data_IF_401911091023
#
_entry.id   IF_401911091023
#
_cell.length_a   1.000
_cell.length_b   1.000
_cell.length_c   1.000
_cell.angle_alpha   90.00
_cell.angle_beta   90.00
_cell.angle_gamma   90.00
#
_symmetry.space_group_name_H-M   'P 1'
#
loop_
_entity.id
_entity.type
_entity.pdbx_description
1 polymer ?
#
# COMPACT_ATOMS: atom_id res chain seq x y z
N UNK A 1 3.32 -11.58 8.56
CA UNK A 1 3.01 -13.00 7.70
C UNK A 1 3.94 -12.77 6.18
N UNK A 2 4.22 -13.94 6.08
CA UNK A 2 4.60 -14.56 4.49
C UNK A 2 3.88 -14.69 3.64
N UNK A 3 3.42 -14.31 2.08
CA UNK A 3 3.07 -15.28 0.96
C UNK A 3 3.42 -15.55 0.08
N UNK A 4 3.26 -16.28 -0.61
CA UNK A 4 4.60 -16.46 -2.07
C UNK A 4 2.67 -16.22 -3.03
N UNK A 5 1.62 -16.31 -3.21
CA UNK A 5 0.10 -16.32 -3.83
C UNK A 5 -0.23 -14.83 -3.38
N UNK A 6 -0.07 -13.69 -4.54
CA UNK A 6 -1.05 -12.70 -4.33
C UNK A 6 -2.30 -12.49 -3.87
N UNK A 7 -3.19 -13.78 -4.45
CA UNK A 7 -4.46 -13.89 -3.91
C UNK A 7 -5.11 -14.32 -2.53
N UNK A 8 -4.20 -14.76 -2.17
CA UNK A 8 -4.48 -15.08 -0.58
C UNK A 8 -3.73 -13.79 0.49
N UNK A 9 -2.70 -13.66 -0.38
CA UNK A 9 -2.02 -12.22 0.42
C UNK A 9 -2.94 -11.00 0.33
N UNK A 10 -3.92 -10.66 -0.78
CA UNK A 10 -4.97 -9.79 -0.79
C UNK A 10 -6.01 -10.36 -0.15
N UNK A 11 -6.55 -11.08 -0.20
CA UNK A 11 -7.56 -11.57 0.63
C UNK A 11 -7.61 -11.73 2.16
N UNK A 12 -6.44 -12.30 2.47
CA UNK A 12 -6.24 -11.90 4.00
C UNK A 12 -5.90 -10.01 4.68
N UNK A 13 -5.34 -9.55 3.72
CA UNK A 13 -5.45 -7.83 3.83
C UNK A 13 -6.56 -7.26 4.02
N UNK A 14 -6.90 -7.77 2.67
CA UNK A 14 -9.35 -7.01 2.35
C UNK A 14 -9.65 -7.53 3.93
N UNK A 15 -9.71 -8.75 4.40
CA UNK A 15 -10.42 -9.65 5.65
C UNK A 15 -9.76 -8.61 6.72
N UNK A 16 -8.57 -8.27 6.81
CA UNK A 16 -7.86 -7.95 7.65
C UNK A 16 -8.13 -6.27 8.00
N UNK A 17 -8.06 -5.43 7.07
CA UNK A 17 -8.60 -4.09 7.12
C UNK A 17 -10.43 -3.71 7.54
N UNK A 18 -11.06 -5.13 6.95
CA UNK A 18 -12.86 -5.10 7.88
C UNK A 18 -12.84 -5.18 9.31
N UNK A 19 -12.21 -5.48 10.06
CA UNK A 19 -11.99 -6.71 11.17
C UNK A 19 -11.69 -5.36 12.11
N UNK A 20 -12.31 -5.30 13.22
CA UNK A 20 -12.35 -4.46 14.71
C UNK A 20 -10.80 -4.52 15.47
N UNK A 21 -9.98 -3.82 15.79
CA UNK A 21 -9.41 -3.92 16.92
C UNK A 21 -7.67 -4.53 15.77
N UNK A 22 -7.38 -4.26 14.95
CA UNK A 22 -6.33 -4.08 14.36
C UNK A 22 -5.98 -2.29 13.97
N UNK A 23 -4.44 -2.05 14.63
CA UNK A 23 -4.43 -0.44 14.64
C UNK A 23 -3.70 -0.18 13.38
N UNK A 24 -3.02 -1.16 12.87
CA UNK A 24 -1.73 -0.61 11.66
C UNK A 24 -2.24 -2.13 11.18
N UNK A 25 -2.25 -2.32 9.72
CA UNK A 25 -2.14 -3.13 8.48
C UNK A 25 -0.94 -2.24 7.48
N UNK A 26 -0.14 -2.66 7.20
CA UNK A 26 0.78 -2.20 5.42
C UNK A 26 1.19 -3.76 5.18
N UNK A 27 1.47 -3.36 3.57
CA UNK A 27 2.21 -4.60 2.92
C UNK A 27 2.94 -4.36 1.74
N UNK A 28 4.04 -5.11 2.15
CA UNK A 28 4.94 -5.10 1.13
C UNK A 28 5.51 -5.69 -0.22
N UNK A 29 6.50 -6.05 -0.83
CA UNK A 29 6.79 -6.52 -1.83
C UNK A 29 8.10 -6.92 -1.86
N UNK A 30 8.28 -8.02 -1.71
CA UNK A 30 10.08 -8.39 -1.86
C UNK A 30 10.44 -9.52 -3.21
N UNK A 31 11.32 -8.98 -3.63
CA UNK A 31 12.03 -9.91 -4.95
C UNK A 31 13.39 -10.27 -4.90
N UNK A 32 13.46 -10.85 -5.71
CA UNK A 32 14.48 -11.98 -5.67
C UNK A 32 15.89 -10.79 -6.05
N UNK A 33 15.97 -10.27 -6.38
CA UNK A 33 16.91 -9.45 -7.01
C UNK A 33 17.13 -8.23 -5.98
N UNK A 34 16.21 -7.82 -5.54
CA UNK A 34 16.55 -6.59 -4.03
C UNK A 34 17.46 -6.83 -3.11
N UNK A 35 18.65 -6.11 -2.67
CA UNK A 35 19.67 -6.40 -1.94
C UNK A 35 19.25 -6.51 -0.30
N UNK A 36 19.88 -7.41 0.07
CA UNK A 36 19.03 -8.13 0.95
C UNK A 36 19.39 -6.98 2.37
N UNK A 37 19.73 -5.91 2.51
CA UNK A 37 19.59 -4.72 3.15
C UNK A 37 18.49 -3.65 2.94
N UNK A 38 17.32 -3.63 1.64
CA UNK A 38 16.75 -3.39 1.05
C UNK A 38 15.08 -3.80 1.20
N UNK A 39 15.61 -5.64 1.12
CA UNK A 39 13.96 -5.90 1.91
C UNK A 39 13.95 -6.16 3.59
N UNK A 40 15.16 -6.43 3.94
CA UNK A 40 15.53 -6.24 5.57
C UNK A 40 14.68 -4.98 6.12
N UNK A 41 13.14 -5.79 6.45
CA UNK A 41 12.35 -5.06 7.47
C UNK A 41 13.22 -5.50 8.81
N UNK A 42 13.30 -4.24 9.87
CA UNK A 42 13.65 -4.71 10.86
C UNK A 42 12.92 -5.30 11.65
N UNK A 43 11.83 -5.68 11.48
CA UNK A 43 11.14 -7.26 11.67
C UNK A 43 10.95 -8.32 11.61
N UNK A 44 12.16 -8.68 10.80
CA UNK A 44 12.91 -9.75 10.54
C UNK A 44 13.91 -9.91 11.42
N UNK A 45 14.04 -11.30 12.34
CA UNK A 45 15.14 -12.00 13.24
C UNK A 45 16.23 -12.44 11.64
N UNK A 46 17.42 -12.31 12.26
CA UNK A 46 18.40 -12.67 10.87
C UNK A 46 18.15 -14.40 11.27
N UNK A 47 17.66 -14.52 12.42
CA UNK A 47 17.77 -16.39 12.17
C UNK A 47 16.95 -16.57 11.02
N UNK A 48 16.14 -16.06 10.45
CA UNK A 48 14.80 -16.17 9.49
C UNK A 48 15.20 -15.93 7.74
N UNK A 49 16.43 -15.05 7.72
CA UNK A 49 16.81 -14.82 6.50
C UNK A 49 17.39 -16.11 5.50
N UNK A 50 17.79 -16.97 5.61
CA UNK A 50 18.16 -18.10 5.19
C UNK A 50 16.63 -18.61 4.39
N UNK A 51 15.35 -18.78 5.25
CA UNK A 51 14.35 -19.19 4.76
C UNK A 51 13.53 -18.32 3.96
N UNK A 52 13.71 -16.55 4.18
CA UNK A 52 13.07 -15.82 3.35
C UNK A 52 14.05 -15.59 2.22
N UNK A 53 15.40 -16.02 1.96
CA UNK A 53 16.18 -16.02 0.66
C UNK A 53 15.73 -17.49 0.25
N UNK A 54 15.21 -18.24 0.56
CA UNK A 54 14.88 -19.53 -0.05
C UNK A 54 13.42 -19.53 -1.02
N UNK A 55 12.61 -18.79 0.12
CA UNK A 55 11.43 -18.30 -0.72
C UNK A 55 11.22 -17.48 -1.76
N UNK A 56 12.47 -16.70 -1.55
CA UNK A 56 12.80 -15.30 -2.94
C UNK A 56 12.87 -16.36 -4.42
N UNK A 57 14.31 -17.24 -4.07
CA UNK A 57 14.67 -17.76 -4.81
C UNK A 57 13.73 -18.82 -5.37
N UNK A 58 12.61 -19.11 -4.54
CA UNK A 58 11.40 -20.45 -5.54
C UNK A 58 10.71 -19.71 -5.88
N UNK A 59 10.43 -18.72 -5.50
CA UNK A 59 8.79 -17.90 -5.82
C UNK A 59 8.91 -16.63 -6.87
N UNK A 60 10.49 -16.07 -7.09
CA UNK A 60 10.70 -14.49 -7.31
C UNK A 60 10.18 -13.52 -6.75
N UNK A 61 8.79 -13.70 -5.94
CA UNK A 61 8.28 -12.90 -5.69
C UNK A 61 7.60 -13.09 -4.11
N UNK A 62 7.13 -12.81 -2.67
CA UNK A 62 7.18 -12.72 -1.75
C UNK A 62 6.42 -11.62 -1.36
N UNK A 63 5.60 -11.52 -0.61
CA UNK A 63 4.63 -10.63 -0.33
C UNK A 63 4.82 -10.32 1.52
N UNK A 64 5.04 -9.43 1.74
CA UNK A 64 4.80 -9.22 3.48
C UNK A 64 3.77 -8.69 3.74
N UNK A 65 2.66 -9.33 5.04
CA UNK A 65 1.95 -8.47 6.10
C UNK A 65 2.36 -8.05 7.07
N UNK A 66 1.94 -6.77 7.07
CA UNK A 66 2.96 -6.18 8.19
C UNK A 66 1.56 -5.57 9.27
N UNK A 67 1.69 -5.95 10.68
CA UNK A 67 0.27 -5.42 11.35
C UNK A 67 1.34 -5.21 12.90
N UNK A 68 0.19 -3.89 13.39
CA UNK A 68 0.45 -3.68 14.84
C UNK A 68 -0.17 -3.22 15.76
N UNK A 69 -0.59 -4.35 16.53
CA UNK A 69 -1.57 -4.55 18.05
C UNK A 69 -1.07 -3.30 19.31
N UNK A 70 -1.57 -2.05 19.08
CA UNK A 70 -0.90 -1.52 20.28
C UNK A 70 -1.42 -1.90 21.60
N UNK A 71 -0.52 -2.24 22.89
CA UNK A 71 -1.35 -2.74 23.94
C UNK A 71 -0.58 -1.99 25.30
N UNK A 72 -1.09 -1.60 26.24
CA UNK A 72 -0.32 -1.17 27.71
C UNK A 72 -0.31 -1.95 28.56
N UNK A 73 -0.23 -1.74 29.85
CA UNK A 73 0.20 -2.48 30.87
C UNK A 73 -1.25 -3.40 31.30
N UNK A 74 -2.43 -2.98 31.08
CA UNK A 74 -3.82 -3.69 31.28
C UNK A 74 -4.27 -4.99 30.39
N UNK A 75 -3.37 -4.62 28.91
CA UNK A 75 -3.71 -5.56 27.89
C UNK A 75 -2.27 -6.20 27.43
N UNK A 76 -1.36 -6.37 27.99
CA UNK A 76 0.04 -6.90 27.81
C UNK A 76 -0.37 -8.67 27.93
N UNK A 77 -0.96 -8.52 28.68
CA UNK A 77 -1.28 -10.18 28.77
C UNK A 77 -2.40 -11.01 28.14
N UNK A 78 -3.07 -10.51 27.40
CA UNK A 78 -4.22 -11.05 26.65
C UNK A 78 -3.83 -10.46 24.69
N UNK A 79 -2.94 -9.38 24.54
CA UNK A 79 -2.64 -9.11 23.11
C UNK A 79 -1.88 -9.88 22.35
N UNK A 80 -1.39 -11.04 23.07
CA UNK A 80 -1.00 -12.01 22.21
C UNK A 80 -1.81 -13.24 21.16
N UNK A 81 -2.59 -13.19 22.38
CA UNK A 81 -4.32 -14.23 21.76
C UNK A 81 -5.17 -13.31 21.17
N UNK A 82 -5.03 -12.18 21.11
CA UNK A 82 -5.53 -11.39 20.71
C UNK A 82 -5.23 -11.63 18.90
N UNK A 83 -3.62 -11.02 19.17
CA UNK A 83 -3.36 -11.30 17.73
C UNK A 83 -3.10 -12.60 17.05
N UNK A 84 -3.04 -13.67 17.62
CA UNK A 84 -3.96 -14.76 17.10
C UNK A 84 -4.96 -15.04 16.76
N UNK A 85 -5.86 -14.23 16.95
CA UNK A 85 -7.53 -14.72 17.02
C UNK A 85 -7.71 -13.38 15.72
N UNK A 86 -6.56 -12.49 15.77
CA UNK A 86 -7.22 -11.63 14.48
C UNK A 86 -6.15 -12.27 13.20
N UNK A 87 -5.38 -12.97 13.30
CA UNK A 87 -4.70 -13.92 12.36
C UNK A 87 -5.79 -14.94 12.25
N UNK A 88 -6.52 -15.15 12.81
CA UNK A 88 -7.46 -16.48 12.28
C UNK A 88 -8.98 -15.92 12.16
N UNK A 89 -8.81 -14.60 11.85
CA UNK A 89 -9.98 -13.80 11.04
C UNK A 89 -10.98 -13.83 11.80
N UNK A 90 -10.98 -14.38 13.10
CA UNK A 90 -13.04 -14.14 13.94
C UNK A 90 -13.10 -13.14 14.45
N UNK A 91 -12.90 -12.11 13.52
CA UNK A 91 -13.51 -10.51 14.57
C UNK A 91 -14.60 -10.07 13.31
N UNK A 92 -15.53 -8.97 13.59
CA UNK A 92 -16.40 -8.50 13.17
C UNK A 92 -16.33 -7.43 11.82
N UNK A 93 -16.59 -7.53 10.76
CA UNK A 93 -16.31 -6.49 9.76
C UNK A 93 -16.50 -4.76 9.98
N UNK A 94 -16.43 -3.52 9.96
CA UNK A 94 -16.99 -2.52 9.79
C UNK A 94 -17.35 -1.47 7.82
N UNK A 95 -17.62 -1.03 8.19
CA UNK A 95 -18.03 -0.15 7.38
C UNK A 95 -17.23 1.32 6.85
N UNK A 96 -16.79 1.35 6.12
CA UNK A 96 -15.87 2.82 6.46
C UNK A 96 -16.91 4.13 5.46
N UNK A 97 -17.08 5.13 5.95
CA UNK A 97 -18.16 6.03 5.61
C UNK A 97 -17.27 6.94 5.08
N UNK A 98 -17.89 7.72 3.45
CA UNK A 98 -17.20 8.62 2.92
C UNK A 98 -17.00 9.47 3.67
N UNK A 99 -15.61 10.03 3.45
CA UNK A 99 -15.09 11.39 4.16
C UNK A 99 -15.22 12.75 2.78
N UNK A 100 -16.01 13.46 2.74
CA UNK A 100 -15.93 14.81 1.93
C UNK A 100 -14.69 15.31 2.17
N UNK A 101 -13.69 15.15 0.94
CA UNK A 101 -11.97 15.72 0.95
C UNK A 101 -12.41 15.94 -1.02
N UNK A 102 -11.26 17.24 -0.77
CA UNK A 102 -10.86 16.99 -2.02
C UNK A 102 -9.82 15.99 -2.18
N UNK A 103 -9.57 15.39 -1.42
CA UNK A 103 -8.58 14.17 -2.01
C UNK A 103 -9.30 13.08 -3.04
N UNK A 104 -8.48 12.93 -4.22
CA UNK A 104 -8.86 12.05 -5.50
C UNK A 104 -8.64 10.26 -5.57
N UNK A 105 -9.43 9.59 -5.11
CA UNK A 105 -9.21 8.07 -4.74
C UNK A 105 -9.96 7.29 -6.24
N UNK A 106 -9.68 6.03 -6.62
CA UNK A 106 -9.89 4.89 -7.73
C UNK A 106 -11.84 4.79 -6.82
N UNK A 107 -12.74 4.81 -7.71
CA UNK A 107 -14.03 5.09 -7.58
C UNK A 107 -14.41 3.69 -7.13
N UNK A 108 -13.92 3.15 -5.82
CA UNK A 108 -13.97 1.55 -5.52
C UNK A 108 -14.16 1.58 -4.02
N UNK A 109 -14.91 0.36 -3.71
CA UNK A 109 -14.90 -0.19 -2.19
C UNK A 109 -13.32 -0.03 -1.29
N UNK A 110 -12.75 -0.68 -1.98
CA UNK A 110 -11.48 -1.26 -1.60
C UNK A 110 -10.43 -0.72 -2.73
N UNK A 111 -9.27 0.40 -2.26
CA UNK A 111 -8.18 0.43 -3.20
C UNK A 111 -6.73 0.42 -2.80
N UNK A 112 -6.07 -0.23 -3.20
CA UNK A 112 -4.33 0.05 -3.03
C UNK A 112 -3.54 0.92 -3.13
N UNK A 113 -3.50 1.67 -1.99
CA UNK A 113 -2.31 3.03 -2.14
C UNK A 113 -1.28 2.01 -2.70
N UNK A 114 -0.33 1.98 -3.71
CA UNK A 114 0.84 1.70 -4.26
C UNK A 114 2.06 2.60 -4.03
N UNK A 115 2.85 2.60 -3.36
CA UNK A 115 4.09 3.34 -3.30
C UNK A 115 5.27 2.70 -3.68
N UNK A 116 6.09 3.21 -4.67
CA UNK A 116 7.16 2.89 -5.34
C UNK A 116 8.49 3.67 -4.33
N UNK A 117 8.81 2.98 -3.20
CA UNK A 117 10.48 4.03 -2.45
C UNK A 117 11.50 3.63 -3.60
N UNK A 118 11.90 4.54 -4.43
CA UNK A 118 13.35 4.29 -4.75
C UNK A 118 14.03 5.34 -4.01
N UNK A 119 15.20 4.63 -3.72
CA UNK A 119 16.71 4.98 -3.07
C UNK A 119 17.49 5.19 -4.55
N UNK A 120 18.07 6.60 -4.96
CA UNK A 120 18.46 6.94 -5.71
C UNK A 120 19.77 7.99 -5.47
N UNK A 121 20.96 8.20 -6.81
CA UNK A 121 21.73 9.20 -6.36
C UNK A 121 21.40 10.31 -7.56
N UNK A 122 21.78 11.89 -7.45
CA UNK A 122 20.89 12.65 -8.18
C UNK A 122 21.46 12.31 -9.80
N UNK A 123 21.98 11.35 -10.33
CA UNK A 123 22.29 10.92 -11.68
C UNK A 123 20.74 10.22 -12.39
N UNK A 124 20.02 9.82 -11.45
CA UNK A 124 18.96 8.59 -11.40
C UNK A 124 17.27 9.49 -11.88
N UNK A 125 17.02 10.81 -11.43
CA UNK A 125 15.98 11.25 -11.61
C UNK A 125 15.30 11.20 -13.00
N UNK A 126 16.32 11.62 -14.01
CA UNK A 126 15.67 10.73 -15.36
C UNK A 126 15.39 9.15 -15.52
N UNK A 127 16.10 8.69 -15.19
CA UNK A 127 15.75 6.91 -14.84
C UNK A 127 14.08 6.40 -14.62
N UNK A 128 14.27 7.58 -13.28
CA UNK A 128 12.85 7.17 -12.57
C UNK A 128 11.71 7.68 -12.87
N UNK A 129 12.34 9.03 -13.62
CA UNK A 129 11.17 9.43 -14.24
C UNK A 129 10.36 8.74 -15.66
N UNK A 130 11.67 8.31 -16.46
CA UNK A 130 11.21 7.30 -17.32
C UNK A 130 10.26 5.79 -16.62
N UNK A 131 10.69 5.37 -15.87
CA UNK A 131 10.05 4.23 -15.65
C UNK A 131 8.63 4.80 -14.66
N UNK A 132 8.25 5.91 -14.08
CA UNK A 132 7.37 6.38 -13.56
C UNK A 132 6.13 6.78 -14.55
N UNK A 133 6.84 7.02 -15.81
CA UNK A 133 6.19 7.07 -17.23
C UNK A 133 5.69 5.85 -17.93
N UNK A 134 6.34 4.71 -17.86
CA UNK A 134 6.35 3.39 -18.42
C UNK A 134 4.91 3.04 -18.04
N UNK A 135 5.11 2.74 -16.21
CA UNK A 135 4.29 2.70 -15.64
C UNK A 135 2.60 3.12 -15.44
N UNK A 136 2.51 4.58 -15.98
CA UNK A 136 1.58 4.97 -15.97
C UNK A 136 1.12 4.59 -17.29
N UNK A 137 1.61 4.52 -18.53
CA UNK A 137 1.67 4.13 -19.66
C UNK A 137 0.57 2.92 -19.73
N UNK A 138 1.78 1.85 -18.85
CA UNK A 138 0.89 0.31 -18.76
C UNK A 138 -0.30 0.60 -17.90
N UNK A 139 -0.85 1.58 -17.08
CA UNK A 139 -2.17 1.52 -16.29
C UNK A 139 -3.38 2.16 -17.01
N UNK A 140 -2.72 2.80 -18.36
CA UNK A 140 -3.70 3.35 -19.02
C UNK A 140 -3.84 2.39 -20.38
N UNK A 141 -2.80 1.64 -21.20
CA UNK A 141 -3.44 0.61 -21.62
C UNK A 141 -4.02 -0.17 -21.11
N UNK A 142 -3.85 -1.22 -19.78
CA UNK A 142 -4.48 -2.03 -19.15
C UNK A 142 -5.93 -1.67 -19.00
N UNK A 143 -6.32 -0.06 -18.76
CA UNK A 143 -7.63 0.06 -18.41
C UNK A 143 -7.56 0.05 -16.47
N UNK A 144 -6.53 0.00 -16.27
CA UNK A 144 -6.34 0.45 -14.68
C UNK A 144 -6.80 1.77 -13.90
N UNK A 145 -7.77 2.08 -13.67
CA UNK A 145 -8.18 3.46 -13.21
C UNK A 145 -7.38 3.66 -12.07
N UNK A 146 -5.77 4.11 -11.98
CA UNK A 146 -5.30 4.26 -11.17
C UNK A 146 -5.53 6.15 -11.01
N UNK A 147 -4.82 6.61 -9.40
CA UNK A 147 -4.79 8.07 -9.08
C UNK A 147 -4.27 8.44 -8.33
N UNK A 148 -2.97 9.13 -9.04
CA UNK A 148 -1.71 9.44 -8.13
C UNK A 148 -1.83 10.08 -6.90
N UNK A 149 -1.09 9.43 -5.79
CA UNK A 149 -1.44 10.46 -5.12
C UNK A 149 -0.28 11.58 -4.70
N UNK A 150 -0.29 12.63 -4.24
CA UNK A 150 0.97 13.80 -4.20
C UNK A 150 0.91 13.82 -6.13
N UNK A 151 -0.09 13.65 -6.83
CA UNK A 151 0.12 14.07 -8.24
C UNK A 151 0.81 15.43 -8.57
N UNK A 152 1.81 15.07 -9.64
CA UNK A 152 2.19 16.54 -10.34
C UNK A 152 2.34 16.48 -11.99
N UNK A 153 1.40 17.13 -12.03
CA UNK A 153 0.65 17.25 -13.39
C UNK A 153 1.68 18.72 -14.28
N UNK A 154 1.79 18.64 -15.37
CA UNK A 154 2.28 19.91 -15.85
C UNK A 154 1.71 20.83 -16.52
N UNK A 155 0.67 20.22 -17.23
CA UNK A 155 -0.91 20.76 -17.79
C UNK A 155 -2.08 20.90 -17.31
N UNK A 156 -2.98 21.49 -17.64
CA UNK A 156 -4.32 21.54 -16.71
C UNK A 156 -5.11 20.63 -17.25
N UNK A 157 -4.80 20.31 -18.60
CA UNK A 157 -5.87 18.76 -19.18
C UNK A 157 -5.58 17.82 -17.98
N UNK A 158 -4.56 17.36 -17.95
CA UNK A 158 -3.82 16.41 -16.80
C UNK A 158 -4.76 16.30 -15.70
N UNK A 159 -4.62 17.57 -14.78
CA UNK A 159 -5.35 18.06 -13.66
C UNK A 159 -6.70 18.05 -13.88
N UNK A 160 -7.49 18.45 -14.96
CA UNK A 160 -8.74 18.06 -14.95
C UNK A 160 -9.04 16.54 -15.23
N UNK A 161 -8.37 15.46 -15.97
CA UNK A 161 -8.47 14.18 -16.05
C UNK A 161 -8.26 14.02 -15.15
N UNK A 162 -7.19 14.33 -14.01
CA UNK A 162 -6.88 13.36 -12.67
C UNK A 162 -8.29 13.65 -11.35
N UNK A 163 -8.69 15.03 -11.58
CA UNK A 163 -10.08 15.40 -10.63
C UNK A 163 -11.67 14.72 -10.48
N UNK A 164 -11.41 14.95 -11.91
CA UNK A 164 -12.40 14.42 -13.26
C UNK A 164 -13.82 15.37 -12.27
N UNK A 165 -15.06 14.22 -11.83
CA UNK A 165 -16.16 15.25 -11.31
C UNK A 165 -15.85 16.13 -10.28
N UNK A 166 -15.05 15.90 -9.52
CA UNK A 166 -14.64 16.90 -8.33
C UNK A 166 -13.93 18.49 -8.97
N UNK A 167 -13.32 18.37 -10.41
CA UNK A 167 -12.97 19.54 -11.06
C UNK A 167 -13.12 20.83 -10.71
N UNK A 168 -14.40 20.91 -11.25
CA UNK A 168 -15.48 22.55 -10.45
C UNK A 168 -15.64 22.89 -8.89
N UNK A 169 -15.53 21.65 -8.31
CA UNK A 169 -15.35 22.38 -6.83
C UNK A 169 -13.82 22.38 -6.47
N UNK A 170 -13.18 21.71 -6.40
CA UNK A 170 -12.11 22.06 -6.58
C UNK A 170 -11.16 23.41 -7.08
N UNK A 171 -11.55 23.89 -8.07
CA UNK A 171 -11.45 24.87 -8.25
C UNK A 171 -12.06 26.05 -7.52
N UNK A 172 -13.48 26.11 -7.23
CA UNK A 172 -13.92 26.74 -6.53
C UNK A 172 -13.57 26.95 -5.11
N UNK A 173 -12.84 26.27 -4.38
CA UNK A 173 -12.19 26.16 -3.10
C UNK A 173 -10.59 26.57 -3.14
N UNK A 174 -10.20 26.53 -4.46
CA UNK A 174 -9.23 26.96 -4.56
C UNK A 174 -8.79 28.66 -4.63
N UNK A 175 -9.83 29.12 -5.43
CA UNK A 175 -9.25 30.45 -5.61
C UNK A 175 -10.58 31.48 -4.29
N UNK A 176 -10.92 30.31 -3.40
CA UNK A 176 -11.60 31.36 -1.94
C UNK A 176 -10.17 31.26 -1.20
N UNK A 177 -9.15 30.58 -1.60
CA UNK A 177 -8.39 30.43 -1.00
C UNK A 177 -6.72 31.36 -1.11
N UNK A 178 -7.01 32.00 -2.26
CA UNK A 178 -5.82 32.91 -2.16
C UNK A 178 -6.59 34.45 -2.25
#
# INVERSE_FOLDING_TARGET
MLYCDFSIFTKDQEHLISIKGLEYLEGSVMMDYTPANNWRSSFFPPAHESQISSLLKKHGIVYCLDLAKYYDDETITSVDKEVELLQEGKTKPMLISSIEMSAVTPDEDIFYCVVLLHSGSFSDEQYLDNQKNEILEFCDRAGIKMKQYLPHYKSKEDWIKHFGSKWNSFRENFFHAV
#
